data_IF_424909518295
#
_entry.id   IF_424909518295
#
_cell.length_a   1.000
_cell.length_b   1.000
_cell.length_c   1.000
_cell.angle_alpha   90.00
_cell.angle_beta   90.00
_cell.angle_gamma   90.00
#
_symmetry.space_group_name_H-M   'P 1'
#
loop_
_entity.id
_entity.type
_entity.pdbx_description
1 polymer ?
#
# COMPACT_ATOMS: atom_id res chain seq x y z
N UNK A 1 -10.91 88.43 -3.39
CA UNK A 1 -12.28 88.19 -3.46
C UNK A 1 -12.01 86.34 -3.86
N UNK A 2 -12.62 85.70 -2.77
CA UNK A 2 -12.45 84.02 -2.87
C UNK A 2 -13.56 83.88 -3.74
N UNK A 3 -13.36 82.66 -4.71
CA UNK A 3 -14.21 82.65 -5.21
C UNK A 3 -14.76 80.87 -5.19
N UNK A 4 -15.34 80.08 -4.22
CA UNK A 4 -14.89 78.68 -4.01
C UNK A 4 -16.39 78.09 -5.19
N UNK A 5 -16.21 77.19 -5.72
CA UNK A 5 -17.26 76.57 -6.89
C UNK A 5 -17.05 74.88 -6.84
N UNK A 6 -17.69 74.30 -5.75
CA UNK A 6 -17.99 72.92 -5.80
C UNK A 6 -18.94 71.88 -6.83
N UNK A 7 -17.75 71.44 -7.50
CA UNK A 7 -17.87 70.31 -8.51
C UNK A 7 -18.10 68.78 -7.44
N UNK A 8 -19.73 68.47 -7.23
CA UNK A 8 -19.97 67.03 -6.90
C UNK A 8 -19.34 66.00 -7.88
N UNK A 9 -18.71 64.95 -7.77
CA UNK A 9 -18.35 63.80 -8.94
C UNK A 9 -19.53 62.57 -8.36
N UNK A 10 -19.92 62.25 -9.28
CA UNK A 10 -21.22 61.32 -9.63
C UNK A 10 -20.13 59.82 -9.64
N UNK A 11 -20.24 59.19 -8.95
CA UNK A 11 -19.99 57.27 -9.43
C UNK A 11 -20.23 56.51 -10.27
N UNK A 12 -19.52 55.97 -11.14
CA UNK A 12 -20.15 55.13 -11.67
C UNK A 12 -20.04 53.49 -11.05
N UNK A 13 -20.96 53.07 -11.09
CA UNK A 13 -21.32 51.51 -10.81
C UNK A 13 -20.73 50.46 -11.93
N UNK A 14 -20.00 49.55 -11.62
CA UNK A 14 -19.25 48.72 -12.57
C UNK A 14 -19.86 47.28 -11.89
N UNK A 15 -20.51 47.25 -12.58
CA UNK A 15 -21.46 45.79 -12.29
C UNK A 15 -20.49 44.35 -12.49
N UNK A 16 -19.74 43.76 -11.70
CA UNK A 16 -19.20 42.18 -11.41
C UNK A 16 -19.67 41.09 -11.51
N UNK A 17 -19.59 40.45 -12.95
CA UNK A 17 -20.67 39.60 -12.69
C UNK A 17 -19.64 38.11 -11.86
N UNK A 18 -19.88 37.63 -10.71
CA UNK A 18 -19.45 36.59 -9.89
C UNK A 18 -19.61 35.12 -10.84
N UNK A 19 -19.32 34.67 -11.71
CA UNK A 19 -18.86 33.46 -12.07
C UNK A 19 -18.66 32.48 -10.14
N UNK A 20 -19.60 32.00 -9.96
CA UNK A 20 -19.52 30.77 -8.86
C UNK A 20 -18.64 29.63 -9.52
N UNK A 21 -17.65 28.94 -8.80
CA UNK A 21 -16.98 28.11 -8.88
C UNK A 21 -18.27 26.83 -7.85
N UNK A 22 -18.20 25.63 -9.20
CA UNK A 22 -18.67 24.62 -9.08
C UNK A 22 -18.21 23.87 -7.55
N UNK A 23 -18.42 23.77 -6.64
CA UNK A 23 -17.39 23.04 -5.67
C UNK A 23 -18.60 21.51 -5.58
N UNK A 24 -17.71 20.54 -6.51
CA UNK A 24 -18.04 19.32 -6.41
C UNK A 24 -18.10 18.97 -5.32
N UNK A 25 -18.98 18.86 -5.06
CA UNK A 25 -19.68 17.42 -3.75
C UNK A 25 -19.25 16.28 -4.32
N UNK A 26 -18.00 16.35 -3.23
CA UNK A 26 -18.13 14.40 -2.65
C UNK A 26 -19.36 13.57 -2.28
N UNK A 27 -19.86 12.88 -2.68
CA UNK A 27 -20.78 11.84 -1.70
C UNK A 27 -20.21 11.50 -0.86
N UNK A 28 -20.75 11.45 0.30
CA UNK A 28 -19.83 10.49 1.65
C UNK A 28 -20.12 9.03 1.03
N UNK A 29 -18.48 8.30 1.18
CA UNK A 29 -19.09 6.83 1.25
C UNK A 29 -19.20 6.74 2.41
N UNK A 30 -20.43 5.07 2.56
CA UNK A 30 -21.16 5.25 3.09
C UNK A 30 -19.85 4.25 4.37
N UNK A 31 -19.94 4.41 5.09
CA UNK A 31 -19.30 4.78 6.23
C UNK A 31 -18.88 3.07 6.59
N UNK A 32 -18.05 2.54 6.29
CA UNK A 32 -17.69 0.99 6.60
C UNK A 32 -16.97 1.33 7.46
N UNK A 33 -17.92 1.02 8.68
CA UNK A 33 -17.31 0.76 10.17
C UNK A 33 -16.33 1.53 11.19
N UNK A 34 -16.84 1.72 12.39
CA UNK A 34 -16.22 2.60 12.97
C UNK A 34 -14.61 2.25 13.66
N UNK A 35 -14.32 0.93 12.95
CA UNK A 35 -13.03 0.63 13.29
C UNK A 35 -12.03 0.63 12.05
N UNK A 36 -10.38 1.03 12.99
CA UNK A 36 -9.74 1.21 11.57
C UNK A 36 -9.29 -0.11 10.69
N UNK A 37 -9.12 0.70 9.26
CA UNK A 37 -8.77 -0.59 8.75
C UNK A 37 -7.60 -1.97 8.83
N UNK A 38 -7.50 -2.62 9.33
CA UNK A 38 -6.99 -4.12 9.09
C UNK A 38 -5.59 -3.63 7.82
N UNK A 39 -5.66 -3.43 6.81
CA UNK A 39 -4.87 -2.92 5.70
C UNK A 39 -3.44 -1.88 6.38
N UNK A 40 -4.27 -1.20 7.37
CA UNK A 40 -2.92 -0.29 7.77
C UNK A 40 -1.75 -0.87 8.35
N UNK A 41 -0.55 -0.56 7.97
CA UNK A 41 0.64 -0.92 8.45
C UNK A 41 0.18 -1.00 10.01
N UNK A 42 -0.14 -0.66 11.00
CA UNK A 42 0.14 -0.73 12.30
C UNK A 42 -1.06 -1.39 13.00
N UNK A 43 -1.82 -2.06 11.42
CA UNK A 43 -3.17 -2.74 12.16
C UNK A 43 -2.72 -4.31 11.62
N UNK A 44 -1.48 -4.67 11.27
CA UNK A 44 -1.90 -6.08 11.02
C UNK A 44 0.18 -6.62 11.56
N UNK A 45 0.72 -7.99 11.69
CA UNK A 45 1.64 -8.47 11.81
C UNK A 45 1.98 -8.99 10.58
N UNK A 46 2.88 -8.97 9.97
CA UNK A 46 3.66 -9.91 9.02
C UNK A 46 4.67 -10.63 9.69
N UNK A 47 4.56 -12.11 8.97
CA UNK A 47 5.86 -13.03 9.24
C UNK A 47 6.56 -13.95 8.15
N UNK A 48 8.04 -14.02 7.99
CA UNK A 48 8.49 -15.38 6.86
C UNK A 48 8.75 -16.16 7.46
N UNK A 49 8.18 -17.19 6.97
CA UNK A 49 8.58 -18.85 7.32
C UNK A 49 9.11 -19.31 5.84
N UNK A 50 9.88 -20.56 6.14
CA UNK A 50 10.38 -21.26 4.98
C UNK A 50 9.36 -22.32 4.48
N UNK A 51 8.99 -22.24 3.61
CA UNK A 51 8.22 -22.92 2.33
C UNK A 51 8.67 -24.37 1.76
N UNK A 52 7.88 -25.09 1.63
CA UNK A 52 8.88 -26.22 0.77
C UNK A 52 9.19 -25.82 -0.75
N UNK A 53 10.38 -26.20 -0.47
CA UNK A 53 11.59 -26.21 -2.01
C UNK A 53 10.38 -26.72 -2.99
N UNK A 54 10.94 -26.60 -4.24
CA UNK A 54 10.88 -26.83 -5.85
C UNK A 54 12.24 -26.73 -6.41
N UNK A 55 11.96 -27.58 -7.33
CA UNK A 55 13.10 -27.89 -8.35
C UNK A 55 13.51 -26.62 -8.96
N UNK A 56 14.75 -25.90 -8.39
CA UNK A 56 15.10 -24.67 -8.70
C UNK A 56 14.78 -23.20 -7.92
N UNK A 57 14.08 -23.48 -7.27
CA UNK A 57 14.07 -22.21 -6.02
C UNK A 57 13.98 -22.48 -4.83
N UNK A 58 13.97 -22.14 -3.62
CA UNK A 58 13.86 -22.10 -2.19
C UNK A 58 11.97 -21.19 -2.25
N UNK A 59 11.66 -21.70 -1.66
CA UNK A 59 10.37 -20.30 -1.40
C UNK A 59 10.46 -20.43 0.13
N UNK A 60 9.85 -18.82 0.19
CA UNK A 60 9.25 -18.23 1.24
C UNK A 60 7.98 -18.19 1.57
N UNK A 61 6.93 -18.02 2.28
CA UNK A 61 5.91 -17.37 2.82
C UNK A 61 5.67 -16.20 3.34
N UNK A 62 5.33 -15.02 2.89
CA UNK A 62 5.01 -14.16 4.27
C UNK A 62 3.56 -14.34 4.43
N UNK A 63 3.09 -14.38 5.94
CA UNK A 63 1.62 -14.52 6.38
C UNK A 63 1.42 -12.74 7.04
N UNK A 64 0.48 -12.66 6.44
CA UNK A 64 -0.85 -11.18 7.08
C UNK A 64 -1.33 -11.89 8.06
N UNK A 65 -1.49 -10.90 9.38
CA UNK A 65 -2.45 -11.58 10.51
C UNK A 65 -2.98 -10.59 10.81
N UNK A 66 -4.75 -9.92 10.94
CA UNK A 66 -4.97 -8.56 11.43
C UNK A 66 -5.49 -9.28 13.17
N UNK A 67 -5.79 -8.58 14.07
CA UNK A 67 -6.23 -8.67 15.11
C UNK A 67 -7.43 -7.98 15.18
N UNK A 68 -8.34 -8.89 16.39
CA UNK A 68 -9.78 -8.49 16.40
C UNK A 68 -9.86 -6.48 16.94
N UNK A 69 -10.73 -5.79 15.85
CA UNK A 69 -10.97 -5.26 16.53
C UNK A 69 -11.01 -4.35 15.36
N UNK A 70 -10.24 -4.54 14.15
CA UNK A 70 -9.85 -3.99 13.00
C UNK A 70 -10.65 -4.59 11.60
N UNK A 71 -12.02 -3.36 10.65
CA UNK A 71 -12.19 -3.55 10.24
C UNK A 71 -11.82 -4.51 8.96
N UNK A 72 -12.04 -5.22 7.78
CA UNK A 72 -11.69 -5.93 7.10
C UNK A 72 -11.90 -5.28 5.77
N UNK A 73 -11.09 -5.59 4.95
CA UNK A 73 -10.27 -4.81 3.60
C UNK A 73 -9.89 -5.58 1.94
N UNK A 74 -10.03 -4.57 1.12
CA UNK A 74 -9.43 -6.02 -0.17
C UNK A 74 -7.79 -5.48 -0.21
N UNK A 75 -7.43 -6.80 -0.59
CA UNK A 75 -6.07 -6.62 -1.59
C UNK A 75 -6.04 -7.46 -2.81
N UNK A 76 -5.12 -6.76 -3.37
CA UNK A 76 -5.18 -7.23 -4.93
C UNK A 76 -4.23 -7.30 -5.38
N UNK A 77 -3.46 -8.49 -6.35
CA UNK A 77 -2.15 -8.70 -6.53
C UNK A 77 -0.57 -9.07 -6.01
N UNK A 78 0.43 -8.41 -6.18
CA UNK A 78 1.40 -8.82 -5.36
C UNK A 78 1.93 -7.45 -4.77
N UNK A 79 2.26 -7.71 -3.20
CA UNK A 79 2.78 -6.08 -3.08
C UNK A 79 3.55 -5.36 -3.94
N UNK A 80 3.48 -4.06 -3.61
CA UNK A 80 4.87 -2.98 -4.40
C UNK A 80 5.81 -2.68 -3.58
N UNK A 81 6.85 -2.02 -3.80
CA UNK A 81 8.08 -1.24 -3.40
C UNK A 81 8.76 -2.44 -2.31
N UNK A 82 8.88 -3.41 -2.76
CA UNK A 82 9.62 -5.02 -2.13
C UNK A 82 11.32 -4.30 -2.07
N UNK A 83 11.40 -4.43 -0.58
CA UNK A 83 12.67 -4.53 -0.14
C UNK A 83 13.56 -5.17 1.08
N UNK A 84 14.37 -5.90 0.86
CA UNK A 84 15.16 -6.77 2.09
C UNK A 84 16.13 -6.04 2.81
N UNK A 85 16.79 -6.26 4.22
CA UNK A 85 17.14 -5.62 4.69
C UNK A 85 17.56 -6.86 5.63
N UNK A 86 19.19 -6.86 5.77
CA UNK A 86 20.02 -8.04 6.55
C UNK A 86 20.03 -7.09 8.31
N UNK A 87 19.69 -6.94 9.67
CA UNK A 87 19.96 -6.26 10.35
C UNK A 87 20.02 -4.82 10.43
N UNK A 88 18.82 -4.35 9.38
CA UNK A 88 18.57 -2.89 8.87
C UNK A 88 19.41 -2.26 7.91
N UNK A 89 20.49 -3.46 7.20
CA UNK A 89 21.02 -3.11 6.22
C UNK A 89 19.95 -3.63 4.81
N UNK A 90 19.70 -2.33 3.80
CA UNK A 90 19.18 -2.77 3.01
C UNK A 90 20.03 -3.42 1.72
N UNK A 91 19.59 -4.47 1.23
CA UNK A 91 20.06 -5.21 0.34
C UNK A 91 20.21 -4.66 -1.41
N UNK A 92 20.67 -5.09 -2.40
CA UNK A 92 20.25 -4.15 -3.61
C UNK A 92 19.62 -4.99 -4.50
N UNK A 93 18.89 -5.86 -3.86
CA UNK A 93 17.93 -7.00 -4.70
C UNK A 93 16.72 -6.11 -5.15
N UNK A 94 16.18 -6.33 -6.26
CA UNK A 94 15.36 -5.42 -6.51
C UNK A 94 14.35 -7.14 -7.20
N UNK A 95 12.93 -7.22 -6.58
CA UNK A 95 12.54 -8.45 -6.88
C UNK A 95 11.65 -8.52 -8.23
N UNK A 96 10.97 -9.32 -9.01
CA UNK A 96 10.56 -9.23 -10.00
C UNK A 96 8.55 -9.73 -9.34
N UNK A 97 7.86 -9.86 -9.89
CA UNK A 97 6.64 -10.48 -9.99
C UNK A 97 6.32 -11.75 -10.10
N UNK A 98 5.24 -12.61 -10.12
CA UNK A 98 4.82 -13.68 -10.76
C UNK A 98 3.24 -13.79 -10.69
N UNK A 99 2.69 -14.61 -11.36
CA UNK A 99 1.41 -15.08 -11.11
C UNK A 99 0.27 -14.04 -11.35
N UNK A 100 -0.79 -14.23 -11.46
CA UNK A 100 -2.31 -12.96 -11.18
C UNK A 100 -2.10 -11.71 -10.87
N UNK A 101 -1.64 -11.10 -11.37
CA UNK A 101 -1.93 -9.58 -10.21
C UNK A 101 -3.82 -9.12 -10.40
N UNK A 102 -4.58 -9.83 -10.65
CA UNK A 102 -6.02 -9.36 -10.78
C UNK A 102 -6.43 -9.88 -9.61
N UNK A 103 -6.55 -10.95 -9.24
CA UNK A 103 -6.81 -11.52 -7.96
C UNK A 103 -7.52 -10.79 -6.60
N UNK A 104 -8.86 -10.31 -6.48
CA UNK A 104 -9.08 -9.98 -5.07
C UNK A 104 -8.98 -10.62 -3.91
N UNK A 105 -8.76 -10.25 -2.79
CA UNK A 105 -8.96 -11.35 -1.56
C UNK A 105 -9.30 -10.29 -0.18
N UNK A 106 -10.15 -11.11 0.42
CA UNK A 106 -10.31 -10.13 1.67
C UNK A 106 -9.46 -10.44 2.75
N UNK A 107 -9.22 -9.09 3.59
CA UNK A 107 -7.74 -9.19 4.26
C UNK A 107 -8.99 -8.82 5.82
N UNK A 108 -8.45 -9.52 7.17
CA UNK A 108 -8.95 -8.90 8.38
C UNK A 108 -9.33 -9.60 9.23
N UNK A 109 -9.82 -9.61 10.54
CA UNK A 109 -9.73 -10.68 11.74
C UNK A 109 -10.05 -11.85 11.09
N UNK A 110 -9.63 -13.29 11.49
CA UNK A 110 -10.10 -14.06 10.91
C UNK A 110 -9.83 -15.06 9.71
N UNK A 111 -9.23 -13.80 8.68
CA UNK A 111 -9.12 -13.86 7.43
C UNK A 111 -7.64 -13.54 6.62
N UNK A 112 -7.05 -14.34 7.48
CA UNK A 112 -5.63 -14.33 7.48
C UNK A 112 -5.13 -14.42 5.74
N UNK A 113 -4.25 -13.74 5.11
CA UNK A 113 -4.02 -13.83 3.64
C UNK A 113 -2.09 -14.21 3.94
N UNK A 114 -1.66 -14.30 2.56
CA UNK A 114 -0.18 -14.42 2.20
C UNK A 114 0.40 -14.50 1.13
N UNK A 115 1.71 -14.07 0.98
CA UNK A 115 1.86 -14.27 -0.27
C UNK A 115 3.41 -14.70 -0.25
N UNK A 116 3.87 -15.82 -1.61
CA UNK A 116 5.02 -16.32 -1.80
C UNK A 116 6.14 -15.53 -2.29
N UNK A 117 7.10 -15.89 -1.92
CA UNK A 117 8.96 -15.78 -2.27
C UNK A 117 9.21 -16.31 -3.21
N UNK A 118 9.73 -16.69 -4.17
CA UNK A 118 10.77 -17.36 -5.25
C UNK A 118 11.98 -16.75 -4.94
N UNK A 119 12.51 -17.93 -4.98
CA UNK A 119 14.14 -17.75 -4.73
C UNK A 119 15.12 -18.61 -5.48
N UNK A 120 15.87 -17.97 -6.53
CA UNK A 120 16.54 -19.22 -7.61
C UNK A 120 17.83 -19.67 -6.74
N UNK A 121 17.91 -21.16 -6.68
CA UNK A 121 18.71 -22.10 -6.22
C UNK A 121 20.42 -21.15 -6.80
N UNK A 122 19.92 -21.34 -8.12
CA UNK A 122 21.57 -21.18 -8.67
C UNK A 122 22.18 -19.95 -8.54
N UNK A 123 21.53 -18.78 -7.84
CA UNK A 123 22.06 -17.53 -7.88
C UNK A 123 22.97 -17.36 -6.74
N UNK A 124 23.60 -15.86 -6.68
CA UNK A 124 24.22 -15.99 -5.61
C UNK A 124 23.70 -14.85 -4.44
N UNK A 125 23.06 -16.06 -3.87
CA UNK A 125 22.26 -15.17 -2.53
C UNK A 125 22.81 -14.65 -1.44
N UNK A 126 22.00 -13.84 -0.93
CA UNK A 126 22.25 -12.98 0.36
C UNK A 126 21.22 -13.47 1.55
N UNK A 127 21.70 -12.96 2.73
CA UNK A 127 20.83 -13.00 3.84
C UNK A 127 20.23 -11.81 3.63
N UNK A 128 18.40 -12.23 3.53
CA UNK A 128 18.09 -10.79 4.65
C UNK A 128 17.42 -11.85 6.47
N UNK A 129 16.57 -10.77 7.02
CA UNK A 129 16.00 -10.64 8.20
C UNK A 129 14.37 -10.05 8.01
N UNK A 130 14.51 -9.32 7.12
CA UNK A 130 13.21 -8.38 7.13
C UNK A 130 13.20 -8.00 5.64
N UNK A 131 11.78 -7.85 4.78
CA UNK A 131 11.05 -7.75 3.70
C UNK A 131 9.80 -6.54 3.83
N UNK A 132 10.38 -5.05 3.68
CA UNK A 132 9.25 -4.43 3.75
C UNK A 132 8.73 -3.90 2.43
N UNK A 133 7.19 -3.94 2.16
CA UNK A 133 6.38 -3.60 1.09
C UNK A 133 5.16 -2.55 1.24
N UNK A 134 4.80 -2.55 0.39
CA UNK A 134 3.05 -1.68 0.19
C UNK A 134 2.45 -2.99 -0.53
N UNK A 135 1.26 -2.79 0.45
CA UNK A 135 -0.54 -3.50 0.12
C UNK A 135 -0.78 -2.65 -0.85
N UNK A 136 -1.33 -3.58 -2.15
CA UNK A 136 -2.04 -2.68 -3.23
C UNK A 136 -3.54 -3.67 -3.10
N UNK A 137 -4.11 -2.68 -2.86
CA UNK A 137 -6.28 -2.43 -3.24
C UNK A 137 -6.10 -2.62 -4.71
N UNK A 138 -7.56 -2.81 -4.77
CA UNK A 138 -8.17 -3.48 -6.16
C UNK A 138 -7.96 -2.29 -7.45
N UNK A 139 -8.10 -0.71 -6.37
CA UNK A 139 -7.92 0.78 -6.87
C UNK A 139 -6.52 1.06 -6.83
N UNK A 140 -5.83 0.05 -6.50
CA UNK A 140 -4.12 0.63 -6.51
C UNK A 140 -3.62 0.85 -5.36
N UNK A 141 -2.88 1.46 -4.89
CA UNK A 141 -1.96 1.40 -3.52
C UNK A 141 -1.97 1.95 -2.65
N UNK A 142 -1.91 1.27 -1.14
CA UNK A 142 -2.80 1.74 0.18
C UNK A 142 -1.00 2.45 0.86
N UNK A 143 -1.76 3.05 1.22
CA UNK A 143 -0.16 4.32 1.69
C UNK A 143 0.11 3.57 2.86
N UNK A 144 1.64 3.40 3.17
CA UNK A 144 2.45 3.21 4.21
C UNK A 144 3.16 2.04 3.27
N UNK A 145 4.42 1.69 4.37
CA UNK A 145 5.37 0.40 4.49
C UNK A 145 4.75 -0.51 5.26
N UNK A 146 4.73 -1.72 5.08
CA UNK A 146 4.36 -2.43 6.10
C UNK A 146 5.97 -3.41 6.59
N UNK A 147 6.06 -4.45 7.13
CA UNK A 147 7.67 -5.24 7.36
C UNK A 147 6.72 -6.20 7.75
N UNK A 148 7.62 -7.58 7.21
CA UNK A 148 7.76 -8.60 7.22
C UNK A 148 8.95 -9.20 7.96
N UNK A 149 8.86 -9.99 8.86
CA UNK A 149 10.32 -10.64 10.40
C UNK A 149 10.40 -11.85 9.69
N UNK A 150 11.54 -12.59 9.89
CA UNK A 150 11.89 -13.59 9.36
C UNK A 150 13.16 -14.16 8.66
N UNK A 151 13.53 -14.73 8.84
CA UNK A 151 15.48 -15.34 7.67
C UNK A 151 15.00 -15.63 7.12
N UNK A 152 15.70 -15.38 5.68
CA UNK A 152 15.30 -15.79 4.52
C UNK A 152 16.42 -15.25 3.92
N UNK A 153 16.75 -15.69 2.25
CA UNK A 153 17.74 -15.54 1.33
C UNK A 153 16.92 -14.88 0.34
N UNK A 154 17.68 -14.11 -0.07
CA UNK A 154 17.08 -13.46 -1.63
C UNK A 154 18.08 -12.91 -2.25
N UNK A 155 18.18 -13.18 -3.43
CA UNK A 155 18.88 -13.44 -5.10
C UNK A 155 18.66 -12.74 -6.59
N UNK A 156 18.91 -12.16 -6.94
CA UNK A 156 18.60 -11.84 -8.23
C UNK A 156 17.61 -12.62 -8.97
N UNK A 157 16.20 -12.15 -9.62
CA UNK A 157 15.60 -13.32 -9.96
C UNK A 157 14.46 -13.67 -8.82
N UNK A 158 14.70 -13.06 -7.70
CA UNK A 158 13.77 -13.70 -6.79
C UNK A 158 12.12 -13.07 -7.29
N UNK A 159 11.08 -13.69 -7.20
CA UNK A 159 9.92 -13.24 -7.92
C UNK A 159 8.64 -12.85 -6.48
N UNK A 160 8.01 -11.98 -6.12
CA UNK A 160 7.08 -11.86 -5.46
C UNK A 160 5.69 -12.34 -5.64
N UNK A 161 4.91 -13.12 -5.52
CA UNK A 161 3.23 -13.81 -5.90
C UNK A 161 2.55 -12.58 -5.43
N UNK A 162 1.34 -13.22 -5.86
CA UNK A 162 -0.21 -12.26 -5.10
C UNK A 162 -0.05 -12.57 -4.38
N UNK A 163 -1.13 -11.73 -3.42
CA UNK A 163 -1.59 -12.43 -2.61
C UNK A 163 -2.67 -13.22 -2.13
N UNK A 164 -2.76 -13.80 -1.28
CA UNK A 164 -3.69 -15.47 -1.56
C UNK A 164 -4.07 -15.47 -0.11
N UNK A 165 -5.95 -15.90 -0.19
CA UNK A 165 -6.52 -16.31 1.06
C UNK A 165 -5.64 -17.53 1.72
N UNK A 166 -5.86 -17.52 3.30
CA UNK A 166 -5.38 -18.14 4.09
C UNK A 166 -3.94 -18.30 4.29
N UNK A 167 -3.55 -19.12 5.40
CA UNK A 167 -1.92 -19.10 5.88
C UNK A 167 -2.10 -20.79 6.24
#
# INVERSE_FOLDING_TARGET
MRTNHKTAVTLVAVLLAAAAPAVAQASPAAESGTAPSACRPANHTAKITEAPASAGHHHYRVTLRAPHGYDPCELAGSPSDVWFSEHGSQTRITPGHYGDQRAVVTFGPGHPVHFDIQVPNDARQVSADEASFTLQAPDGQIPGTSFAEGGLKVATGTLIGPVQPGA
#
